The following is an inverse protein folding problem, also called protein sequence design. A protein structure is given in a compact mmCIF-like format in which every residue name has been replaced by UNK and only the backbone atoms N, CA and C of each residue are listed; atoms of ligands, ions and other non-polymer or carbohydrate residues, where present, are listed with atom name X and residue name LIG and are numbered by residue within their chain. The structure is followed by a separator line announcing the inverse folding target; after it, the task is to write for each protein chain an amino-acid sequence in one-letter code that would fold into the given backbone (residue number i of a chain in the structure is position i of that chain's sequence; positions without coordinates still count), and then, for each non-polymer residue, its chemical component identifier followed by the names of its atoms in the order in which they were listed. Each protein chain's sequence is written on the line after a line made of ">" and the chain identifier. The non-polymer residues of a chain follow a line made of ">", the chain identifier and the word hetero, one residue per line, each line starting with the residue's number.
data_IF_370268177444
#
_entry.id   IF_370268177444
#
_cell.length_a   1.000
_cell.length_b   1.000
_cell.length_c   1.000
_cell.angle_alpha   90.00
_cell.angle_beta   90.00
_cell.angle_gamma   90.00
#
_symmetry.space_group_name_H-M   'P 1'
#
loop_
_entity.id
_entity.type
_entity.pdbx_description
1 polymer ?
#
# COMPACT_ATOMS: atom_id res chain seq x y z
N UNK A 1 -1.00 -11.06 -4.54
CA UNK A 1 -1.12 -10.72 -2.69
C UNK A 1 -1.74 -11.17 -1.96
N UNK A 2 -1.74 -11.59 -0.71
CA UNK A 2 -2.22 -12.16 0.41
C UNK A 2 -2.20 -11.00 1.38
N UNK A 3 -2.90 -10.44 2.26
CA UNK A 3 -3.16 -9.53 2.75
C UNK A 3 -3.69 -10.03 4.30
N UNK A 4 -3.62 -9.60 5.71
CA UNK A 4 -4.50 -9.95 6.38
C UNK A 4 -4.82 -8.24 7.10
N UNK A 5 -6.26 -8.97 7.45
CA UNK A 5 -7.36 -7.62 7.65
C UNK A 5 -7.68 -7.24 9.34
N UNK A 6 -6.35 -7.71 9.79
CA UNK A 6 -6.91 -8.11 11.39
C UNK A 6 -6.59 -6.53 11.44
N UNK A 7 -6.22 -6.04 11.73
CA UNK A 7 -6.00 -4.62 12.20
C UNK A 7 -7.08 -3.70 11.82
N UNK A 8 -7.41 -3.98 10.78
CA UNK A 8 -9.22 -3.09 10.17
C UNK A 8 -10.14 -3.61 11.04
N UNK A 9 -10.12 -5.36 11.28
CA UNK A 9 -11.31 -5.83 12.12
C UNK A 9 -11.27 -5.37 13.62
N UNK A 10 -10.18 -4.97 13.96
CA UNK A 10 -10.18 -5.01 15.40
C UNK A 10 -10.53 -3.33 15.94
N UNK A 11 -10.14 -2.67 15.07
CA UNK A 11 -10.52 -1.10 14.89
C UNK A 11 -12.15 -1.08 14.85
N UNK A 12 -12.59 -1.63 13.80
CA UNK A 12 -13.67 -1.40 13.56
C UNK A 12 -14.75 -1.68 14.82
N UNK A 13 -14.53 -2.64 15.46
CA UNK A 13 -14.87 -3.28 16.81
C UNK A 13 -14.67 -2.38 17.94
N UNK A 14 -13.72 -1.62 18.22
CA UNK A 14 -13.18 -0.82 18.85
C UNK A 14 -12.17 -1.87 20.02
N UNK A 15 -11.78 -2.97 19.42
CA UNK A 15 -10.97 -4.35 19.95
C UNK A 15 -9.22 -3.82 19.83
N UNK A 16 -8.58 -3.49 21.15
CA UNK A 16 -7.03 -4.18 21.58
C UNK A 16 -6.54 -5.46 21.31
N UNK A 17 -5.87 -5.35 20.68
CA UNK A 17 -4.19 -6.50 20.21
C UNK A 17 -4.31 -7.08 22.01
N UNK A 18 -4.43 -6.40 23.19
CA UNK A 18 -3.92 -6.81 24.46
C UNK A 18 -5.19 -7.38 25.23
N UNK A 19 -6.83 -6.96 24.64
CA UNK A 19 -7.83 -7.52 25.17
C UNK A 19 -7.98 -9.22 24.08
N UNK A 20 -7.84 -9.01 23.01
CA UNK A 20 -7.76 -10.33 21.95
C UNK A 20 -7.25 -11.34 22.10
N UNK A 21 -5.76 -11.07 22.66
CA UNK A 21 -4.60 -12.03 23.51
C UNK A 21 -5.44 -12.36 24.84
N UNK A 22 -5.68 -12.07 25.52
CA UNK A 22 -6.04 -12.31 26.90
C UNK A 22 -7.66 -13.38 26.97
N UNK A 23 -8.14 -13.23 25.58
CA UNK A 23 -9.58 -13.44 25.27
C UNK A 23 -9.16 -15.30 24.54
N UNK A 24 -8.04 -14.99 24.11
CA UNK A 24 -8.18 -15.63 22.64
C UNK A 24 -7.10 -17.51 22.75
N UNK A 25 -6.03 -16.80 24.30
CA UNK A 25 -4.98 -16.86 24.06
C UNK A 25 -3.53 -16.73 23.39
N UNK A 26 -3.96 -16.26 22.22
CA UNK A 26 -3.03 -16.18 21.43
C UNK A 26 -2.20 -15.26 21.89
N UNK A 27 -0.75 -15.66 21.73
CA UNK A 27 0.43 -14.49 22.30
C UNK A 27 -0.05 -13.14 21.27
N UNK A 28 0.19 -11.99 22.11
CA UNK A 28 0.60 -10.10 21.92
C UNK A 28 1.45 -10.39 20.68
N UNK A 29 2.56 -11.18 20.68
CA UNK A 29 3.76 -11.01 19.68
C UNK A 29 3.00 -11.74 18.55
N UNK A 30 2.52 -12.36 18.38
CA UNK A 30 1.87 -13.29 17.11
C UNK A 30 0.32 -12.46 16.44
N UNK A 31 -0.05 -12.05 17.49
CA UNK A 31 -1.44 -10.83 17.00
C UNK A 31 -0.97 -9.67 16.04
N UNK A 32 0.03 -9.39 16.98
CA UNK A 32 0.86 -8.13 16.94
C UNK A 32 1.55 -8.25 14.92
N UNK A 33 1.84 -9.39 15.13
CA UNK A 33 2.93 -10.08 13.94
C UNK A 33 1.52 -10.03 13.11
N UNK A 34 0.70 -10.57 13.23
CA UNK A 34 -0.63 -11.42 12.14
C UNK A 34 -1.36 -9.49 11.61
N UNK A 35 -1.50 -8.75 12.81
CA UNK A 35 -1.91 -7.72 12.33
C UNK A 35 -1.06 -6.47 11.19
N UNK A 36 0.40 -6.49 11.42
CA UNK A 36 1.10 -6.02 10.88
C UNK A 36 1.36 -6.61 9.74
N UNK A 37 0.90 -7.48 8.95
CA UNK A 37 1.65 -8.35 8.20
C UNK A 37 2.38 -8.67 8.05
N UNK A 38 3.89 -8.59 9.08
CA UNK A 38 4.78 -9.25 8.68
C UNK A 38 5.23 -10.71 9.19
N UNK A 39 3.95 -11.20 9.32
CA UNK A 39 3.66 -12.99 9.53
C UNK A 39 4.06 -13.26 7.83
N UNK A 40 4.94 -14.52 8.05
CA UNK A 40 5.25 -15.27 7.15
C UNK A 40 3.92 -16.39 6.26
N UNK A 41 2.58 -16.71 7.37
CA UNK A 41 1.83 -17.21 7.18
C UNK A 41 1.24 -17.02 8.76
N UNK A 42 -0.42 -17.56 8.65
CA UNK A 42 -0.86 -17.73 9.71
C UNK A 42 -1.71 -19.40 9.88
N UNK A 43 -1.54 -19.54 11.67
CA UNK A 43 -1.61 -21.67 11.65
C UNK A 43 -3.49 -21.82 11.60
N UNK A 44 -3.51 -22.84 10.81
CA UNK A 44 -5.35 -23.29 10.40
C UNK A 44 -5.88 -22.82 12.22
N UNK A 45 -5.29 -23.08 12.79
CA UNK A 45 -5.73 -23.32 14.65
C UNK A 45 -6.07 -21.66 14.84
N UNK A 46 -4.80 -20.73 14.62
CA UNK A 46 -5.02 -18.82 15.01
C UNK A 46 -6.01 -18.80 14.18
N UNK A 47 -6.05 -18.85 12.82
CA UNK A 47 -6.91 -18.68 12.31
C UNK A 47 -8.61 -19.02 12.44
N UNK A 48 -8.79 -20.06 13.07
CA UNK A 48 -10.07 -20.41 13.64
C UNK A 48 -10.68 -19.60 15.19
N UNK A 49 -9.71 -20.19 15.65
CA UNK A 49 -9.84 -19.13 16.75
C UNK A 49 -10.09 -17.95 16.83
N UNK A 50 -9.57 -16.51 15.68
CA UNK A 50 -9.92 -15.52 15.30
C UNK A 50 -11.11 -15.54 14.37
N UNK A 51 -11.54 -16.36 13.94
CA UNK A 51 -12.97 -16.51 12.81
C UNK A 51 -14.34 -16.65 14.32
N UNK A 52 -13.40 -17.68 15.04
CA UNK A 52 -14.66 -17.76 15.91
C UNK A 52 -14.91 -16.53 17.15
N UNK A 53 -13.54 -16.03 17.25
CA UNK A 53 -13.39 -14.86 17.88
C UNK A 53 -14.40 -13.22 17.92
N UNK A 54 -14.11 -13.45 16.41
CA UNK A 54 -14.49 -11.81 15.77
C UNK A 54 -15.74 -12.22 15.17
N UNK A 55 -16.33 -13.52 15.07
CA UNK A 55 -17.69 -14.48 14.23
C UNK A 55 -17.68 -13.60 12.95
N UNK A 56 -15.91 -13.85 12.23
CA UNK A 56 -15.88 -13.59 10.72
C UNK A 56 -15.50 -14.93 9.69
N UNK A 57 -15.64 -14.93 8.79
CA UNK A 57 -15.35 -16.22 8.00
C UNK A 57 -13.80 -15.99 7.56
N UNK A 58 -12.71 -16.73 6.89
CA UNK A 58 -11.21 -16.65 6.96
C UNK A 58 -11.20 -15.74 5.46
N UNK A 59 -11.68 -15.13 4.70
CA UNK A 59 -11.96 -14.21 3.72
C UNK A 59 -12.32 -12.79 4.60
N UNK A 60 -12.83 -12.59 5.43
CA UNK A 60 -12.85 -10.93 6.46
C UNK A 60 -11.33 -11.19 6.65
N UNK A 61 -10.99 -11.91 7.22
CA UNK A 61 -9.67 -12.04 7.92
C UNK A 61 -8.59 -12.16 6.70
N UNK A 62 -8.12 -12.32 5.78
CA UNK A 62 -7.51 -12.70 4.79
C UNK A 62 -7.87 -12.45 3.13
N UNK A 63 -7.51 -10.95 2.67
CA UNK A 63 -8.22 -10.68 1.58
C UNK A 63 -7.04 -11.68 0.47
N UNK A 64 -7.19 -11.50 -0.94
CA UNK A 64 -6.51 -12.04 -2.07
C UNK A 64 -6.81 -11.17 -3.12
N UNK A 65 -5.58 -10.86 -3.98
CA UNK A 65 -5.59 -10.14 -5.01
C UNK A 65 -5.01 -11.02 -6.04
N UNK A 66 -5.46 -11.47 -6.99
CA UNK A 66 -4.72 -12.19 -8.24
C UNK A 66 -3.29 -11.07 -8.94
N UNK A 67 -2.89 -10.30 -8.13
CA UNK A 67 -1.92 -9.32 -8.75
C UNK A 67 -0.90 -9.20 -7.44
N UNK A 68 0.39 -9.10 -8.04
CA UNK A 68 1.42 -8.43 -7.48
C UNK A 68 1.72 -7.89 -7.91
N UNK A 69 1.71 -6.62 -6.96
CA UNK A 69 2.36 -5.01 -7.46
C UNK A 69 3.61 -4.86 -6.92
N UNK A 70 5.02 -4.12 -7.07
CA UNK A 70 5.77 -3.72 -6.50
C UNK A 70 6.19 -2.46 -6.81
N UNK A 71 6.48 -1.59 -5.73
CA UNK A 71 7.49 -0.05 -6.42
C UNK A 71 8.65 -0.38 -6.59
N UNK A 72 9.19 0.44 -7.11
CA UNK A 72 10.58 -0.33 -7.56
C UNK A 72 11.46 0.73 -7.28
N UNK A 73 11.50 2.06 -7.95
CA UNK A 73 11.99 3.21 -8.07
C UNK A 73 11.31 4.33 -8.50
N UNK A 74 11.58 5.87 -8.05
CA UNK A 74 11.26 6.82 -8.21
C UNK A 74 12.25 7.44 -8.54
N UNK A 75 12.33 8.26 -10.10
CA UNK A 75 12.94 9.48 -10.83
C UNK A 75 12.61 10.64 -10.82
N UNK A 76 13.04 11.37 -9.78
CA UNK A 76 12.69 12.82 -9.50
C UNK A 76 12.95 13.86 -10.47
N UNK A 77 13.77 13.38 -11.25
CA UNK A 77 14.21 13.95 -12.20
C UNK A 77 12.92 14.29 -13.74
N UNK A 78 12.47 13.29 -13.67
CA UNK A 78 11.39 12.71 -15.14
C UNK A 78 9.88 12.64 -14.17
N UNK A 79 10.35 13.02 -13.01
CA UNK A 79 8.48 12.24 -12.16
C UNK A 79 7.68 10.88 -12.44
N UNK A 80 8.84 10.10 -12.07
CA UNK A 80 8.62 8.70 -12.46
C UNK A 80 8.69 7.72 -11.63
N UNK A 81 7.25 6.82 -11.27
CA UNK A 81 7.28 6.07 -10.74
C UNK A 81 7.56 4.99 -10.92
N UNK A 82 8.24 3.49 -11.31
CA UNK A 82 8.29 2.37 -11.32
C UNK A 82 7.88 1.53 -11.24
N UNK A 83 6.67 0.90 -11.40
CA UNK A 83 5.93 -0.25 -11.15
C UNK A 83 6.28 -1.85 -11.91
N UNK A 84 6.02 -2.83 -10.90
CA UNK A 84 5.97 -4.13 -11.36
C UNK A 84 4.24 -4.40 -11.48
N UNK A 85 3.79 -5.17 -12.56
CA UNK A 85 2.56 -6.20 -11.66
C UNK A 85 3.07 -7.11 -12.45
N UNK A 86 2.45 -8.33 -11.65
CA UNK A 86 2.64 -9.59 -12.09
C UNK A 86 1.41 -10.25 -11.98
N UNK A 87 0.24 -10.98 -12.62
CA UNK A 87 -0.82 -11.92 -12.70
C UNK A 87 -0.41 -12.93 -11.70
N UNK A 88 -1.07 -13.27 -10.97
CA UNK A 88 -1.40 -14.17 -10.07
C UNK A 88 -1.11 -15.81 -10.89
N UNK A 89 -0.41 -17.02 -11.45
CA UNK A 89 -0.20 -17.80 -12.09
C UNK A 89 0.54 -17.28 -13.78
N UNK A 90 0.68 -16.23 -13.99
CA UNK A 90 1.01 -16.07 -14.93
C UNK A 90 2.55 -15.45 -14.86
N UNK A 91 4.32 -15.60 -15.69
CA UNK A 91 5.25 -15.67 -15.48
C UNK A 91 5.64 -14.17 -16.07
N UNK A 92 4.63 -13.43 -16.98
CA UNK A 92 4.74 -11.98 -17.72
C UNK A 92 4.54 -10.89 -16.20
N UNK A 93 5.83 -10.46 -16.61
CA UNK A 93 5.71 -9.30 -15.68
C UNK A 93 6.03 -8.42 -16.55
N UNK A 94 4.83 -7.17 -16.36
CA UNK A 94 4.41 -5.77 -16.87
C UNK A 94 5.12 -5.05 -15.71
N UNK A 95 6.30 -4.10 -16.74
CA UNK A 95 7.05 -3.37 -16.39
C UNK A 95 6.46 -1.67 -16.28
N UNK A 96 5.68 -1.62 -15.55
CA UNK A 96 4.81 -0.33 -15.87
C UNK A 96 5.47 1.18 -15.44
N UNK A 97 4.99 2.26 -15.58
CA UNK A 97 5.24 3.70 -14.96
C UNK A 97 3.74 4.70 -14.56
N UNK A 98 3.98 5.60 -13.71
CA UNK A 98 2.79 6.30 -13.53
C UNK A 98 3.86 7.61 -13.09
N UNK A 99 3.06 8.86 -13.32
CA UNK A 99 3.79 10.32 -13.46
C UNK A 99 3.57 10.11 -11.56
N UNK A 100 4.23 10.62 -11.16
CA UNK A 100 4.56 11.07 -9.86
C UNK A 100 5.07 12.44 -9.47
N UNK A 101 4.31 13.10 -8.85
CA UNK A 101 4.68 14.71 -8.32
C UNK A 101 4.85 14.30 -6.99
N UNK A 102 6.13 15.28 -6.53
CA UNK A 102 6.34 15.10 -5.32
C UNK A 102 7.03 17.16 -4.59
N UNK A 103 5.78 17.56 -3.99
CA UNK A 103 5.87 18.91 -2.93
C UNK A 103 5.88 18.65 -1.82
N UNK A 104 6.91 19.61 -2.10
CA UNK A 104 7.83 19.37 -0.41
C UNK A 104 7.85 20.62 0.17
N UNK A 105 7.44 20.21 1.54
CA UNK A 105 7.33 21.94 2.82
C UNK A 105 8.76 21.42 3.42
N UNK A 106 9.36 23.21 3.40
CA UNK A 106 10.35 23.17 4.53
C UNK A 106 10.00 23.88 5.47
N UNK A 107 10.45 23.90 6.68
CA UNK A 107 11.00 24.23 8.02
C UNK A 107 12.11 24.50 8.17
N UNK A 108 13.05 25.51 8.60
CA UNK A 108 13.78 25.83 8.84
C UNK A 108 15.40 24.41 8.59
N UNK A 109 15.26 24.52 7.22
CA UNK A 109 15.97 23.94 6.29
C UNK A 109 16.05 22.39 6.84
N UNK A 110 14.93 21.70 7.30
CA UNK A 110 14.51 20.66 6.83
C UNK A 110 13.14 20.43 6.28
N UNK A 111 12.83 19.14 5.42
CA UNK A 111 12.10 18.81 5.22
C UNK A 111 10.70 18.15 6.31
N UNK A 112 9.92 19.37 6.35
CA UNK A 112 8.25 18.93 7.59
C UNK A 112 7.35 18.43 6.87
N UNK A 113 7.19 18.57 5.58
CA UNK A 113 5.95 18.03 5.16
C UNK A 113 6.10 17.35 3.76
N UNK A 114 5.90 16.63 2.97
CA UNK A 114 5.58 16.42 1.52
C UNK A 114 4.78 15.90 0.86
N UNK A 115 3.77 15.74 0.06
CA UNK A 115 2.93 15.64 -0.41
C UNK A 115 3.01 15.03 -2.06
N UNK A 116 2.16 13.86 -2.30
CA UNK A 116 2.91 13.17 -3.60
C UNK A 116 1.34 13.08 -4.24
N UNK A 117 1.79 13.36 -5.64
CA UNK A 117 0.84 13.12 -6.45
C UNK A 117 0.61 12.03 -7.76
N UNK A 118 0.22 10.85 -7.76
CA UNK A 118 0.50 9.76 -8.52
C UNK A 118 -0.96 10.05 -9.65
N UNK A 119 -0.98 9.95 -11.03
CA UNK A 119 -1.10 10.25 -11.87
C UNK A 119 -0.94 9.25 -12.95
N UNK A 120 -1.82 8.99 -14.03
CA UNK A 120 -1.57 8.02 -14.83
C UNK A 120 -1.08 9.27 -16.36
N UNK A 121 -0.02 8.54 -16.88
CA UNK A 121 0.58 9.39 -18.03
C UNK A 121 -0.26 9.72 -19.26
N UNK A 122 -0.40 11.20 -19.58
CA UNK A 122 -1.05 11.56 -20.61
C UNK A 122 -0.09 10.93 -22.01
N UNK A 123 -1.47 10.07 -22.59
CA UNK A 123 -0.95 9.52 -23.97
C UNK A 123 -0.37 10.05 -24.96
N UNK A 124 -1.24 11.52 -24.88
CA UNK A 124 -0.85 11.90 -26.40
C UNK A 124 -1.26 11.39 -27.71
N UNK A 125 -1.94 10.55 -27.24
CA UNK A 125 -2.13 9.36 -28.94
C UNK A 125 -0.90 8.14 -28.79
N UNK A 126 -0.27 8.36 -27.97
CA UNK A 126 0.70 7.10 -27.87
C UNK A 126 -0.22 5.73 -27.11
N UNK A 127 -0.66 4.69 -28.13
CA UNK A 127 -1.16 3.54 -27.81
C UNK A 127 -0.51 2.17 -26.92
N UNK A 128 0.79 3.12 -26.80
CA UNK A 128 1.27 1.69 -25.82
C UNK A 128 0.60 2.52 -24.53
N UNK A 129 1.03 3.92 -23.95
CA UNK A 129 0.49 4.41 -23.05
C UNK A 129 -0.81 4.48 -22.58
N UNK A 130 -1.38 4.28 -23.23
CA UNK A 130 -3.13 3.63 -23.36
C UNK A 130 -3.06 2.81 -22.74
N UNK A 131 -2.48 1.49 -23.57
CA UNK A 131 -2.68 0.24 -23.08
C UNK A 131 -2.38 0.02 -21.58
N UNK A 132 -1.30 0.47 -21.36
CA UNK A 132 -0.41 0.60 -20.17
C UNK A 132 -1.44 1.09 -19.23
N UNK A 133 -1.78 2.36 -19.70
CA UNK A 133 -2.86 3.05 -18.65
C UNK A 133 -4.41 1.90 -18.25
N UNK A 134 -4.59 1.72 -19.48
CA UNK A 134 -5.99 0.51 -19.24
C UNK A 134 -5.56 -0.74 -17.84
N UNK A 135 -4.23 -0.93 -18.51
CA UNK A 135 -3.95 -2.18 -17.27
C UNK A 135 -3.80 -1.81 -15.94
N UNK A 136 -3.15 -0.52 -15.66
CA UNK A 136 -3.06 -0.03 -14.33
C UNK A 136 -4.75 0.58 -14.01
N UNK A 137 -5.15 1.45 -14.26
CA UNK A 137 -6.73 1.32 -13.98
C UNK A 137 -7.34 -0.41 -13.87
N UNK A 138 -7.08 -1.16 -14.85
CA UNK A 138 -8.15 -2.67 -14.26
C UNK A 138 -6.95 -3.18 -13.09
N UNK A 139 -5.63 -2.74 -12.74
CA UNK A 139 -5.17 -3.47 -11.30
C UNK A 139 -5.97 -2.75 -10.53
N UNK A 140 -5.72 -1.41 -10.12
CA UNK A 140 -5.81 -0.57 -8.80
C UNK A 140 -6.85 -0.44 -8.92
N UNK A 141 -8.15 -0.46 -9.73
CA UNK A 141 -9.75 -0.62 -9.32
C UNK A 141 -9.93 -1.50 -8.53
N UNK A 142 -9.56 -2.90 -8.79
CA UNK A 142 -9.58 -3.99 -7.90
C UNK A 142 -9.13 -4.03 -6.89
N UNK A 143 -8.35 -3.06 -6.27
CA UNK A 143 -7.45 -2.96 -4.55
C UNK A 143 -8.32 -2.86 -4.09
N UNK A 144 -8.58 -3.48 -2.86
CA UNK A 144 -9.50 -3.26 -1.34
C UNK A 144 -8.54 -2.12 -1.15
N UNK A 145 -9.02 -1.04 -0.34
CA UNK A 145 -8.52 0.18 0.60
C UNK A 145 -7.13 -0.39 1.20
N UNK A 146 -7.66 -1.21 2.16
CA UNK A 146 -6.16 -1.66 2.68
C UNK A 146 -4.92 -1.86 1.97
N UNK A 147 -5.05 -2.13 0.83
CA UNK A 147 -3.55 -2.67 -0.13
C UNK A 147 -3.56 -1.23 -0.54
N UNK A 148 -4.44 -0.36 -1.09
CA UNK A 148 -3.93 1.09 -1.38
C UNK A 148 -3.00 1.75 -0.22
N UNK A 149 -3.13 1.71 0.99
CA UNK A 149 -2.58 2.40 2.41
C UNK A 149 -0.75 1.39 2.34
N UNK A 150 -0.97 0.32 2.21
CA UNK A 150 0.30 -0.86 2.09
C UNK A 150 1.17 -0.34 0.77
N UNK A 151 0.76 0.37 -0.37
CA UNK A 151 1.64 0.65 -1.65
C UNK A 151 1.68 2.68 -0.72
N UNK A 152 0.79 3.01 -0.41
CA UNK A 152 0.98 4.47 -0.25
C UNK A 152 2.44 4.73 0.77
N UNK A 153 2.67 3.21 1.83
CA UNK A 153 3.45 3.74 2.52
C UNK A 153 5.17 3.16 1.66
N UNK A 154 4.74 2.13 1.11
CA UNK A 154 5.74 2.00 0.22
C UNK A 154 6.32 3.02 -0.92
N UNK A 155 5.26 3.92 -1.57
CA UNK A 155 5.44 4.93 -2.19
C UNK A 155 6.40 5.66 -1.60
N UNK A 156 5.52 5.98 -0.27
CA UNK A 156 6.47 7.02 0.54
C UNK A 156 7.75 7.18 1.06
N UNK A 157 8.44 5.79 1.70
CA UNK A 157 9.50 5.25 1.51
C UNK A 157 10.24 5.29 0.31
N UNK A 158 9.85 5.05 -0.85
CA UNK A 158 10.73 5.05 -2.55
C UNK A 158 10.52 6.29 -2.61
N UNK A 159 9.97 7.49 -2.12
CA UNK A 159 9.83 9.07 -2.43
C UNK A 159 10.68 9.93 -1.82
N UNK A 160 10.49 9.40 -0.29
CA UNK A 160 11.62 9.89 0.68
C UNK A 160 12.68 9.58 0.33
N UNK A 161 13.01 8.87 0.18
CA UNK A 161 14.41 7.96 -0.10
C UNK A 161 15.06 9.01 -1.28
N UNK A 162 14.31 8.59 -2.46
CA UNK A 162 14.92 9.71 -3.47
C UNK A 162 14.90 11.13 -3.50
N UNK A 163 14.24 11.30 -2.75
CA UNK A 163 13.90 13.26 -2.24
C UNK A 163 15.43 13.90 -1.43
N UNK A 164 16.04 12.08 -0.54
CA UNK A 164 17.19 12.80 0.76
C UNK A 164 18.02 12.38 -0.13
N UNK A 165 18.36 11.56 -1.32
CA UNK A 165 19.83 11.59 -1.30
C UNK A 165 20.31 12.00 -2.97
N UNK A 166 20.06 13.27 -3.03
CA UNK A 166 20.65 14.45 -3.77
C UNK A 166 21.09 16.09 -3.52
N UNK A 167 20.65 16.02 -2.44
CA UNK A 167 21.29 17.39 -1.67
C UNK A 167 21.74 16.72 -0.32
N UNK A 168 22.15 17.70 0.24
CA UNK A 168 22.58 17.88 2.26
C UNK A 168 21.01 17.94 2.81
N UNK A 169 19.59 17.43 2.03
CA UNK A 169 18.23 17.78 2.58
C UNK A 169 17.87 16.57 3.66
N UNK A 170 18.13 17.58 4.66
CA UNK A 170 17.60 16.54 6.05
C UNK A 170 15.89 16.73 6.44
N UNK A 171 15.31 15.64 6.36
CA UNK A 171 13.81 14.69 7.08
C UNK A 171 13.67 15.44 8.08
N UNK A 172 12.93 16.18 8.90
CA UNK A 172 12.37 16.79 10.09
C UNK A 172 11.76 14.93 10.73
N UNK A 173 12.34 14.55 11.95
CA UNK A 173 11.93 13.80 12.82
C UNK A 173 10.48 13.80 12.87
N UNK A 174 9.49 14.72 12.67
CA UNK A 174 8.26 14.94 12.51
C UNK A 174 7.87 15.01 11.48
N UNK A 175 8.30 14.62 10.34
CA UNK A 175 7.97 14.90 8.71
C UNK A 175 6.17 14.44 8.92
N UNK A 176 5.71 14.82 8.03
CA UNK A 176 4.22 13.97 7.72
C UNK A 176 4.17 13.75 5.97
N UNK A 177 3.76 13.08 5.79
CA UNK A 177 3.58 12.72 4.39
C UNK A 177 2.21 12.55 3.62
N UNK A 178 1.91 12.66 2.84
CA UNK A 178 0.55 12.41 2.01
C UNK A 178 0.82 12.10 0.56
N UNK A 179 -0.23 10.75 0.08
CA UNK A 179 -0.64 10.14 -1.09
C UNK A 179 -1.61 10.78 -1.42
N UNK A 180 -1.55 11.13 -2.97
CA UNK A 180 -3.08 11.33 -3.77
C UNK A 180 -2.41 10.89 -4.97
N UNK A 181 -4.06 9.84 -5.30
CA UNK A 181 -3.84 9.18 -6.57
C UNK A 181 -5.10 9.63 -7.71
N UNK A 182 -4.66 9.61 -8.52
CA UNK A 182 -5.70 9.63 -9.88
C UNK A 182 -6.81 9.49 -9.58
N UNK A 183 -8.03 9.78 -9.65
CA UNK A 183 -9.75 9.19 -9.35
C UNK A 183 -10.38 7.90 -10.52
N UNK A 184 -9.07 8.09 -11.64
CA UNK A 184 -9.28 6.79 -12.48
C UNK A 184 -8.42 5.45 -11.74
N UNK A 185 -7.77 5.91 -11.01
CA UNK A 185 -7.11 4.38 -10.16
C UNK A 185 -7.71 3.85 -9.30
N UNK A 186 -8.22 4.90 -8.60
CA UNK A 186 -9.03 4.69 -7.22
C UNK A 186 -10.37 4.34 -7.70
N UNK A 187 -10.95 3.66 -6.84
CA UNK A 187 -12.50 2.86 -7.00
C UNK A 187 -13.00 3.66 -6.37
N UNK A 188 -14.32 3.96 -6.94
CA UNK A 188 -15.89 5.44 -6.47
C UNK A 188 -16.38 4.93 -4.86
N UNK A 189 -16.07 3.86 -4.77
CA UNK A 189 -16.78 3.82 -3.37
C UNK A 189 -15.85 4.20 -2.37
N UNK A 190 -14.40 4.77 -2.67
CA UNK A 190 -13.62 4.85 -1.28
C UNK A 190 -13.28 6.30 -1.29
N UNK A 191 -14.50 6.79 -1.71
CA UNK A 191 -14.18 8.66 -1.58
C UNK A 191 -15.95 8.96 -0.54
#
# INVERSE_FOLDING_TARGET
>A
MIRCNLSVLLAERGLRITKVATDTKISRTTLTSIALNHGRGIQFDTLNTLCNYLNVTPNEIISYIPFDIKINNFDYRTNTLDINISKANDNRIFNCSLCCYCEVDWDNGEICQFDIDIQLWDADGNEEIEKENTLLIQVFSNLPIPFFQDLENEIVDVVGNSITHNDDTIVSSSCSSGVRWDPSLVNKNCL
#
